data_IF_485862785277
#
_entry.id   IF_485862785277
#
_cell.length_a   1.000
_cell.length_b   1.000
_cell.length_c   1.000
_cell.angle_alpha   90.00
_cell.angle_beta   90.00
_cell.angle_gamma   90.00
#
_symmetry.space_group_name_H-M   'P 1'
#
loop_
_entity.id
_entity.type
_entity.pdbx_description
1 polymer ?
#
# COMPACT_ATOMS: atom_id res chain seq x y z
N UNK A 1 -0.09 -5.38 -22.21
CA UNK A 1 0.81 -5.43 -21.09
C UNK A 1 0.18 -5.57 -19.51
N UNK A 2 0.64 -4.60 -19.41
CA UNK A 2 -0.18 -3.77 -18.40
C UNK A 2 -2.24 -4.53 -17.94
N UNK A 3 -2.58 -4.44 -18.79
CA UNK A 3 -4.10 -4.86 -18.83
C UNK A 3 -3.95 -6.27 -17.98
N UNK A 4 -3.31 -6.94 -18.93
CA UNK A 4 -3.33 -8.75 -18.52
C UNK A 4 -2.56 -8.90 -17.61
N UNK A 5 -1.22 -8.07 -16.26
CA UNK A 5 -1.15 -7.82 -15.14
C UNK A 5 -2.06 -7.57 -14.11
N UNK A 6 -2.84 -6.54 -14.74
CA UNK A 6 -4.06 -6.13 -13.81
C UNK A 6 -4.70 -7.05 -13.60
N UNK A 7 -5.59 -7.89 -14.70
CA UNK A 7 -6.26 -9.44 -14.57
C UNK A 7 -5.18 -10.13 -13.47
N UNK A 8 -4.71 -10.62 -14.23
CA UNK A 8 -3.81 -11.91 -13.35
C UNK A 8 -3.88 -11.41 -11.46
N UNK A 9 -3.69 -10.08 -11.38
CA UNK A 9 -3.41 -9.63 -9.91
C UNK A 9 -5.33 -9.68 -9.29
N UNK A 10 -5.75 -8.93 -10.40
CA UNK A 10 -7.33 -8.59 -9.67
C UNK A 10 -7.75 -10.25 -9.50
N UNK A 11 -7.26 -11.24 -9.95
CA UNK A 11 -8.35 -12.60 -10.06
C UNK A 11 -7.53 -13.18 -9.15
N UNK A 12 -6.52 -12.94 -8.40
CA UNK A 12 -5.89 -13.48 -7.36
C UNK A 12 -6.52 -12.28 -6.25
N UNK A 13 -6.39 -11.28 -5.93
CA UNK A 13 -6.71 -10.24 -5.02
C UNK A 13 -7.97 -10.54 -4.91
N UNK A 14 -8.95 -10.81 -6.07
CA UNK A 14 -10.28 -10.89 -5.74
C UNK A 14 -11.16 -12.11 -4.81
N UNK A 15 -10.37 -13.53 -5.12
CA UNK A 15 -10.05 -14.62 -4.27
C UNK A 15 -10.27 -14.24 -2.72
N UNK A 16 -10.02 -13.03 -2.25
CA UNK A 16 -9.51 -12.99 -1.06
C UNK A 16 -9.84 -11.36 -0.52
N UNK A 17 -10.04 -10.77 -1.53
CA UNK A 17 -10.52 -9.16 -0.87
C UNK A 17 -11.99 -8.78 -1.25
N UNK A 18 -12.68 -9.70 -2.33
CA UNK A 18 -13.25 -8.99 -3.34
C UNK A 18 -13.21 -8.52 -3.93
N UNK A 19 -14.20 -8.23 -4.95
CA UNK A 19 -14.00 -7.29 -6.39
C UNK A 19 -14.13 -5.88 -5.66
N UNK A 20 -13.24 -5.18 -4.94
CA UNK A 20 -13.35 -4.02 -4.07
C UNK A 20 -12.43 -2.67 -4.82
N UNK A 21 -13.10 -1.71 -5.09
CA UNK A 21 -12.17 -0.68 -4.98
C UNK A 21 -10.51 -0.54 -4.48
N UNK A 22 -10.19 -1.43 -3.11
CA UNK A 22 -9.10 -1.46 -2.44
C UNK A 22 -8.59 -2.83 -3.28
N UNK A 23 -8.27 -3.54 -3.84
CA UNK A 23 -8.13 -4.88 -4.25
C UNK A 23 -7.94 -4.25 -6.25
N UNK A 24 -9.17 -3.62 -7.02
CA UNK A 24 -8.50 -2.71 -7.76
C UNK A 24 -7.86 -2.40 -7.85
N UNK A 25 -7.51 -1.24 -7.28
CA UNK A 25 -6.35 -0.13 -6.73
C UNK A 25 -4.54 -1.10 -6.24
N UNK A 26 -5.04 -2.17 -5.55
CA UNK A 26 -3.95 -2.61 -5.64
C UNK A 26 -3.42 -3.77 -6.73
N UNK A 27 -4.16 -4.26 -7.59
CA UNK A 27 -4.03 -4.75 -8.95
C UNK A 27 -3.12 -4.04 -9.58
N UNK A 28 -3.66 -2.71 -9.66
CA UNK A 28 -2.98 -1.24 -10.81
C UNK A 28 -1.69 -1.34 -10.30
N UNK A 29 -1.39 -1.16 -8.60
CA UNK A 29 -0.04 -0.89 -8.76
C UNK A 29 1.10 -2.31 -8.65
N UNK A 30 0.35 -3.53 -8.88
CA UNK A 30 0.68 -4.52 -8.87
C UNK A 30 1.17 -4.38 -10.42
N UNK A 31 0.58 -4.07 -11.01
CA UNK A 31 0.87 -4.06 -13.08
C UNK A 31 1.90 -3.24 -13.15
N UNK A 32 2.12 -1.92 -12.56
CA UNK A 32 3.10 -1.23 -12.61
C UNK A 32 4.75 -1.75 -12.29
N UNK A 33 4.66 -2.57 -11.69
CA UNK A 33 6.06 -3.27 -11.23
C UNK A 33 6.16 -4.32 -12.59
N UNK A 34 7.64 -4.26 -12.26
CA UNK A 34 8.25 -5.68 -13.72
C UNK A 34 8.45 -6.62 -12.78
N UNK A 35 8.42 -7.21 -11.41
CA UNK A 35 7.86 -8.55 -11.38
C UNK A 35 6.79 -9.19 -11.50
N UNK A 36 6.46 -10.39 -11.59
CA UNK A 36 5.65 -11.37 -11.91
C UNK A 36 4.47 -11.25 -10.74
N UNK A 37 3.26 -10.67 -11.75
CA UNK A 37 1.86 -10.53 -11.49
C UNK A 37 1.29 -11.30 -9.99
N UNK A 38 1.46 -12.61 -10.03
CA UNK A 38 0.99 -13.58 -8.98
C UNK A 38 1.68 -13.36 -7.29
N UNK A 39 3.29 -13.42 -7.76
CA UNK A 39 4.09 -13.46 -6.78
C UNK A 39 4.05 -12.27 -5.71
N UNK A 40 3.78 -10.81 -6.50
CA UNK A 40 3.41 -9.57 -5.59
C UNK A 40 2.39 -9.44 -5.19
N UNK A 41 0.55 -10.15 -6.00
CA UNK A 41 -0.35 -10.40 -5.00
C UNK A 41 -0.05 -11.22 -3.53
N UNK A 42 0.56 -12.38 -4.02
CA UNK A 42 0.38 -13.10 -2.66
C UNK A 42 1.44 -12.33 -1.88
N UNK A 43 2.76 -11.88 -1.98
CA UNK A 43 3.37 -11.11 -0.80
C UNK A 43 2.57 -10.01 -0.48
N UNK A 44 1.45 -9.33 -1.22
CA UNK A 44 0.51 -8.10 -0.59
C UNK A 44 -0.37 -8.96 0.46
N UNK A 45 -0.83 -10.34 -0.30
CA UNK A 45 -1.10 -10.99 0.89
C UNK A 45 -0.91 -11.35 2.54
N UNK A 46 0.34 -11.52 2.66
CA UNK A 46 1.29 -11.63 3.45
C UNK A 46 1.43 -10.93 4.23
N UNK A 47 1.96 -9.59 3.72
CA UNK A 47 2.09 -8.75 4.24
C UNK A 47 0.83 -7.74 5.25
N UNK A 48 -0.50 -7.51 4.10
CA UNK A 48 -1.62 -7.95 4.74
C UNK A 48 -1.73 -8.27 6.43
N UNK A 49 -1.30 -10.19 6.16
CA UNK A 49 -1.72 -10.48 7.23
C UNK A 49 -0.82 -10.03 8.11
N UNK A 50 0.59 -9.68 7.88
CA UNK A 50 1.26 -9.64 9.27
C UNK A 50 1.34 -8.45 9.87
N UNK A 51 0.44 -7.01 8.83
CA UNK A 51 0.14 -5.88 9.47
C UNK A 51 -1.23 -6.07 10.58
N UNK A 52 -2.19 -7.34 10.28
CA UNK A 52 -3.69 -7.57 11.20
C UNK A 52 -3.08 -7.84 11.93
N UNK A 53 -1.87 -9.22 12.20
CA UNK A 53 -1.27 -9.93 13.16
C UNK A 53 -0.32 -8.84 14.27
N UNK A 54 0.35 -7.71 13.54
CA UNK A 54 0.18 -6.64 14.81
C UNK A 54 -0.40 -5.78 15.01
N UNK A 55 -1.68 -6.60 15.01
CA UNK A 55 -2.87 -5.66 15.99
C UNK A 55 -3.68 -4.86 14.94
N UNK A 56 -3.16 -4.03 13.95
CA UNK A 56 -3.96 -2.67 12.63
C UNK A 56 -5.02 -3.71 12.52
N UNK A 57 -6.54 -3.74 12.43
CA UNK A 57 -7.82 -4.24 11.92
C UNK A 57 -8.22 -3.25 10.95
N UNK A 58 -8.18 -3.74 10.16
CA UNK A 58 -9.38 -2.41 9.02
C UNK A 58 -10.32 -3.59 8.04
N UNK A 59 -11.66 -2.80 8.15
CA UNK A 59 -12.45 -3.33 7.48
C UNK A 59 -12.58 -2.79 5.68
N UNK A 60 -11.95 -1.39 5.94
CA UNK A 60 -11.92 -1.00 4.60
C UNK A 60 -11.02 -0.65 3.59
N UNK A 61 -9.71 -1.76 4.36
CA UNK A 61 -8.47 -2.06 3.32
C UNK A 61 -7.65 -0.71 2.61
N UNK A 62 -7.76 0.29 3.08
CA UNK A 62 -7.64 1.33 2.24
C UNK A 62 -5.82 1.57 1.96
N UNK A 63 -5.54 1.02 2.98
CA UNK A 63 -4.23 0.45 2.94
C UNK A 63 -3.57 -0.68 2.06
N UNK A 64 -4.58 -1.41 1.29
CA UNK A 64 -4.19 -2.24 0.48
C UNK A 64 -3.14 -2.33 -0.91
N UNK A 65 -3.52 -1.12 -1.82
CA UNK A 65 -2.70 -0.35 -2.62
C UNK A 65 -1.60 0.00 -2.28
N UNK A 66 -1.52 0.58 -1.31
CA UNK A 66 0.42 1.08 -0.50
C UNK A 66 0.59 -0.05 0.19
N UNK A 67 0.21 -1.39 0.50
CA UNK A 67 0.82 -2.78 0.86
C UNK A 67 1.30 -3.20 -0.34
N UNK A 68 0.57 -3.15 -1.45
CA UNK A 68 1.21 -3.36 -3.10
C UNK A 68 1.99 -3.23 -3.50
N UNK A 69 2.58 -1.58 -3.38
CA UNK A 69 3.57 -0.76 -3.31
C UNK A 69 4.56 -1.83 -3.08
N UNK A 70 4.03 -1.47 -1.51
CA UNK A 70 5.55 -1.73 -0.43
C UNK A 70 5.83 -3.17 -0.80
N UNK A 71 4.72 -4.39 -1.33
CA UNK A 71 5.62 -5.57 -2.08
C UNK A 71 6.36 -5.21 -2.89
N UNK A 72 6.36 -4.58 -4.12
CA UNK A 72 7.29 -4.39 -4.74
C UNK A 72 8.76 -3.40 -4.48
N UNK A 73 8.79 -2.91 -3.31
CA UNK A 73 10.07 -2.66 -3.05
C UNK A 73 10.96 -4.11 -2.08
N UNK A 74 10.05 -5.06 -2.37
CA UNK A 74 11.40 -6.18 -1.92
C UNK A 74 11.37 -6.14 -0.15
N UNK A 75 10.63 -5.27 1.03
CA UNK A 75 11.03 -5.10 2.03
C UNK A 75 10.41 -6.02 2.85
N UNK A 76 11.25 -6.57 3.97
CA UNK A 76 10.85 -7.53 4.87
C UNK A 76 9.50 -7.28 5.27
N UNK A 77 8.42 -8.45 5.47
CA UNK A 77 6.89 -8.83 5.37
C UNK A 77 6.81 -7.99 6.76
N UNK A 78 7.44 -9.04 8.26
CA UNK A 78 7.16 -8.80 9.54
C UNK A 78 7.88 -7.50 10.45
N UNK A 79 9.15 -6.81 9.44
CA UNK A 79 9.40 -5.73 10.18
C UNK A 79 8.93 -4.52 9.84
N UNK A 80 8.25 -4.33 8.08
CA UNK A 80 7.20 -3.61 7.66
C UNK A 80 6.06 -3.53 8.56
N UNK A 81 5.45 -4.32 8.77
CA UNK A 81 4.47 -4.92 9.45
C UNK A 81 4.31 -4.22 11.03
N UNK A 82 5.49 -4.63 11.70
CA UNK A 82 5.59 -4.10 12.84
C UNK A 82 5.71 -2.48 13.10
N UNK A 83 7.07 -1.93 11.71
CA UNK A 83 6.99 -0.79 11.88
C UNK A 83 4.94 0.75 11.17
N UNK A 84 4.78 -0.45 10.58
CA UNK A 84 2.69 0.35 10.70
C UNK A 84 2.49 0.70 11.70
N UNK A 85 2.44 -0.95 12.16
CA UNK A 85 1.72 -0.69 13.44
C UNK A 85 2.20 -0.04 14.20
N UNK A 86 3.73 0.07 14.74
CA UNK A 86 4.09 1.41 15.46
C UNK A 86 4.21 2.62 14.98
N UNK A 87 3.91 3.03 13.94
CA UNK A 87 3.30 4.57 13.04
C UNK A 87 2.32 4.76 13.34
N UNK A 88 1.18 3.31 13.47
CA UNK A 88 -0.07 4.03 13.81
C UNK A 88 -0.51 4.31 15.24
N UNK A 89 0.15 3.61 16.18
CA UNK A 89 0.13 3.88 17.21
C UNK A 89 0.28 5.53 17.65
N UNK A 90 1.97 5.56 17.11
CA UNK A 90 2.14 6.75 17.55
C UNK A 90 1.61 7.89 16.46
N UNK A 91 0.43 7.79 15.42
CA UNK A 91 -0.10 8.82 15.19
C UNK A 91 -2.05 9.20 15.99
N UNK A 92 -2.08 7.63 16.37
CA UNK A 92 -3.35 7.89 17.50
C UNK A 92 -3.10 8.76 18.41
N UNK A 93 -2.04 9.16 19.24
CA UNK A 93 -1.51 9.77 20.06
C UNK A 93 -1.16 11.33 20.18
N UNK A 94 -1.39 11.78 18.86
CA UNK A 94 -1.33 13.34 17.89
C UNK A 94 -2.46 13.44 17.49
N UNK A 95 -2.84 15.09 18.57
CA UNK A 95 -3.83 15.62 18.65
C UNK A 95 -4.77 15.53 16.61
N UNK A 96 -3.97 15.72 16.02
CA UNK A 96 -4.76 15.74 14.81
C UNK A 96 -5.25 14.77 13.91
N UNK A 97 -4.21 13.50 14.84
CA UNK A 97 -4.52 12.14 14.65
C UNK A 97 -5.65 11.03 15.55
N UNK A 98 -6.19 12.00 16.37
CA UNK A 98 -7.08 11.15 17.96
C UNK A 98 -8.57 10.21 16.76
N UNK A 99 -9.03 9.33 17.12
CA UNK A 99 -9.82 8.64 17.21
C UNK A 99 -10.83 9.38 16.86
N UNK A 100 -11.48 10.85 17.19
CA UNK A 100 -12.41 11.78 17.33
C UNK A 100 -12.68 12.26 15.82
N UNK A 101 -11.23 12.51 15.58
CA UNK A 101 -11.00 13.61 14.29
C UNK A 101 -10.84 12.55 12.85
N UNK A 102 -9.93 11.26 12.94
CA UNK A 102 -9.75 10.31 11.37
C UNK A 102 -10.24 8.90 12.58
N UNK A 103 -10.62 8.23 11.73
CA UNK A 103 -11.13 6.66 11.62
C UNK A 103 -9.72 6.06 12.05
N UNK A 104 -9.93 4.76 12.03
CA UNK A 104 -9.07 3.76 11.96
C UNK A 104 -8.32 3.66 10.68
N UNK A 105 -9.13 3.44 9.57
CA UNK A 105 -8.99 3.03 8.79
C UNK A 105 -7.75 4.16 8.06
N UNK A 106 -8.48 5.40 8.33
CA UNK A 106 -7.51 6.52 7.68
C UNK A 106 -6.00 6.31 8.42
N UNK A 107 -6.01 6.35 9.60
CA UNK A 107 -5.01 6.67 10.32
C UNK A 107 -4.00 5.48 9.68
N UNK A 108 -4.34 4.07 9.73
CA UNK A 108 -3.89 3.05 9.19
C UNK A 108 -3.30 3.30 7.52
N UNK A 109 -3.80 3.91 6.78
CA UNK A 109 -3.46 4.58 5.87
C UNK A 109 -2.08 5.74 5.67
N UNK A 110 -2.50 6.49 6.34
CA UNK A 110 -1.44 7.37 6.88
C UNK A 110 -0.10 6.84 7.21
N UNK A 111 -0.20 5.78 8.27
CA UNK A 111 0.86 4.77 8.79
C UNK A 111 1.43 4.16 7.84
N UNK A 112 0.83 3.31 6.20
CA UNK A 112 1.37 2.77 5.69
C UNK A 112 1.79 3.61 4.64
N UNK A 113 1.57 4.95 4.53
CA UNK A 113 2.03 5.75 3.77
C UNK A 113 3.46 6.05 4.09
N UNK A 114 3.24 6.72 5.42
CA UNK A 114 4.64 7.11 5.62
C UNK A 114 5.88 5.48 5.35
N UNK A 115 5.19 4.67 6.44
CA UNK A 115 6.00 3.49 5.67
C UNK A 115 6.90 3.19 4.77
N UNK A 116 6.04 3.56 3.47
CA UNK A 116 6.36 3.17 2.10
C UNK A 116 7.21 4.16 1.82
N UNK A 117 6.84 5.74 2.41
CA UNK A 117 7.88 6.90 1.89
C UNK A 117 9.38 6.80 2.41
N UNK A 118 9.44 6.06 3.67
CA UNK A 118 10.75 5.69 3.94
C UNK A 118 11.43 4.45 3.55
N UNK A 119 10.44 3.24 3.02
CA UNK A 119 11.17 2.46 2.80
C UNK A 119 11.58 2.86 1.24
N UNK A 120 10.78 3.49 0.49
CA UNK A 120 11.48 4.59 -0.62
C UNK A 120 12.78 5.00 -0.70
N UNK A 121 13.17 5.76 0.24
CA UNK A 121 13.75 6.68 0.70
C UNK A 121 14.72 5.78 0.88
N UNK A 122 14.72 4.59 1.84
CA UNK A 122 16.21 3.58 1.68
C UNK A 122 16.22 3.11 0.41
N UNK A 123 15.55 2.57 -0.36
CA UNK A 123 15.73 2.29 -1.74
C UNK A 123 16.35 2.75 -2.21
N UNK A 124 16.16 4.77 -2.38
CA UNK A 124 16.90 5.71 -3.18
C UNK A 124 17.85 5.95 -2.73
N UNK A 125 18.94 5.39 -1.48
CA UNK A 125 19.89 5.59 -1.23
C UNK A 125 20.91 4.53 -1.53
N UNK A 126 20.26 3.02 -1.74
CA UNK A 126 21.80 2.67 -2.30
C UNK A 126 21.73 2.90 -3.23
N UNK A 127 23.23 2.66 -3.74
CA UNK A 127 23.75 3.97 -4.88
C UNK A 127 24.10 3.00 -6.56
N UNK A 128 23.46 1.95 -6.62
CA UNK A 128 23.86 1.22 -7.69
C UNK A 128 22.73 0.80 -9.18
N UNK A 129 21.27 1.96 -8.73
CA UNK A 129 20.66 1.61 -10.80
C UNK A 129 19.79 3.30 -10.30
N UNK A 130 20.49 4.54 -11.43
CA UNK A 130 19.74 5.63 -11.52
C UNK A 130 18.21 5.10 -12.32
N UNK A 131 18.22 3.81 -12.91
CA UNK A 131 17.21 3.37 -13.63
C UNK A 131 16.08 3.24 -13.28
N UNK A 132 16.11 1.85 -11.88
CA UNK A 132 15.56 1.64 -10.56
C UNK A 132 14.71 2.22 -9.90
N UNK A 133 15.39 3.99 -9.48
CA UNK A 133 15.20 4.99 -8.60
C UNK A 133 14.08 5.43 -9.61
N UNK A 134 14.03 5.83 -10.72
CA UNK A 134 13.35 6.33 -11.57
C UNK A 134 12.38 5.77 -11.57
N UNK A 135 11.99 4.50 -12.13
CA UNK A 135 10.82 3.79 -11.97
C UNK A 135 10.34 3.89 -10.64
N UNK A 136 10.89 3.65 -9.47
CA UNK A 136 10.36 3.72 -8.16
C UNK A 136 9.78 5.28 -7.99
N UNK A 137 10.30 5.90 -8.14
CA UNK A 137 9.63 7.42 -8.25
C UNK A 137 8.78 7.36 -8.90
N UNK A 138 8.83 7.28 -10.13
CA UNK A 138 7.54 7.13 -10.89
C UNK A 138 6.38 6.58 -10.66
N UNK A 139 6.81 5.03 -10.14
CA UNK A 139 5.52 4.16 -9.43
C UNK A 139 4.90 4.86 -8.15
N UNK A 140 5.79 5.40 -7.31
CA UNK A 140 5.26 6.41 -6.28
C UNK A 140 4.55 7.56 -6.61
N UNK A 141 5.22 8.05 -7.91
CA UNK A 141 4.20 9.34 -8.13
C UNK A 141 2.78 9.42 -9.02
N UNK A 142 3.02 7.92 -9.56
CA UNK A 142 1.33 7.52 -9.82
C UNK A 142 0.67 6.27 -8.72
N UNK A 143 1.46 6.03 -7.96
CA UNK A 143 0.23 5.51 -6.86
C UNK A 143 -0.27 6.75 -6.19
N UNK A 144 0.36 7.54 -5.70
CA UNK A 144 -0.18 9.07 -4.82
C UNK A 144 -0.91 9.91 -5.37
N UNK A 145 -0.90 9.83 -7.11
CA UNK A 145 -2.17 10.44 -7.74
C UNK A 145 -3.13 9.87 -7.71
N UNK A 146 -3.01 8.57 -7.97
CA UNK A 146 -4.24 7.29 -7.90
C UNK A 146 -4.74 7.23 -6.60
N UNK A 147 -4.45 7.34 -5.49
CA UNK A 147 -4.95 7.57 -3.86
C UNK A 147 -5.62 8.87 -3.99
N UNK A 148 -4.85 9.85 -4.32
CA UNK A 148 -5.33 11.40 -4.68
C UNK A 148 -7.01 11.77 -4.91
N UNK A 149 -7.11 11.29 -6.20
CA UNK A 149 -8.07 10.48 -6.90
C UNK A 149 -9.52 9.97 -6.29
N UNK A 150 -8.83 9.02 -5.72
CA UNK A 150 -9.93 8.04 -5.39
C UNK A 150 -10.26 8.60 -4.06
N UNK A 151 -9.12 9.33 -3.32
CA UNK A 151 -9.88 9.96 -1.48
C UNK A 151 -11.37 11.33 -2.28
N UNK A 152 -10.50 11.79 -3.12
CA UNK A 152 -11.14 12.99 -3.85
C UNK A 152 -12.48 12.66 -4.51
N UNK A 153 -12.58 11.67 -4.76
CA UNK A 153 -14.42 11.34 -5.13
C UNK A 153 -14.67 10.61 -4.36
N UNK A 154 -14.22 10.09 -3.34
CA UNK A 154 -14.82 9.51 -1.66
C UNK A 154 -15.63 10.93 -1.14
N UNK A 155 -14.53 11.82 -1.28
CA UNK A 155 -15.38 12.93 -0.81
C UNK A 155 -16.51 14.09 -1.50
N UNK A 156 -16.30 13.86 -2.85
CA UNK A 156 -17.36 14.20 -3.52
C UNK A 156 -18.84 13.54 -3.24
N UNK A 157 -18.87 12.41 -2.70
CA UNK A 157 -19.98 11.48 -2.61
C UNK A 157 -20.56 11.26 -1.37
N UNK A 158 -19.91 12.47 -0.80
CA UNK A 158 -20.84 12.73 1.21
C UNK A 158 -20.92 13.90 0.83
#
# INVERSE_FOLDING_TARGET
MIAARTDAAMERLSGRFGRTNAAQMASFAIALSDQPAEALAEKTERLYDAVRAAGEKNREMLDLPLLAFLASLDVPETETAERIAALSAYLKEKKGFSAVRIGRSQRLFYATSLAAIDALHTAALEPNDAAKKRDLLQTLLLTCILLFIVASMAAANL
#
